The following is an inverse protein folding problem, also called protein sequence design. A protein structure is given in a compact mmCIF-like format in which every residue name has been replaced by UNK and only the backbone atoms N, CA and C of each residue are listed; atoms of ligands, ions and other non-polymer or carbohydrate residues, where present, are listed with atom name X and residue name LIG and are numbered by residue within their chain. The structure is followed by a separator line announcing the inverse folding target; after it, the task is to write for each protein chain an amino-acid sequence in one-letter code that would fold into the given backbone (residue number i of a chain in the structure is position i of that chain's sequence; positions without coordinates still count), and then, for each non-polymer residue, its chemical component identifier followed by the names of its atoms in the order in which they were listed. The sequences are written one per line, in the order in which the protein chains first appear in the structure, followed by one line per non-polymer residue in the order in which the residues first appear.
data_IF_370882982880
#
_entry.id   IF_370882982880
#
_cell.length_a   1.000
_cell.length_b   1.000
_cell.length_c   1.000
_cell.angle_alpha   90.00
_cell.angle_beta   90.00
_cell.angle_gamma   90.00
#
_symmetry.space_group_name_H-M   'P 1'
#
loop_
_entity.id
_entity.type
_entity.pdbx_description
1 polymer ?
#
# COMPACT_ATOMS: atom_id res chain seq x y z
N UNK A 1 -8.80 -13.69 11.48
CA UNK A 1 -8.79 -13.90 9.89
C UNK A 1 -9.26 -12.70 9.07
N UNK A 2 -8.65 -12.64 8.23
CA UNK A 2 -8.69 -11.68 7.17
C UNK A 2 -9.59 -11.15 6.42
N UNK A 3 -10.25 -10.38 6.40
CA UNK A 3 -11.53 -9.88 5.44
C UNK A 3 -11.31 -9.59 4.22
N UNK A 4 -11.02 -10.30 3.17
CA UNK A 4 -10.57 -9.75 1.91
C UNK A 4 -12.01 -9.90 1.62
N UNK A 5 -12.12 -8.68 -0.11
CA UNK A 5 -12.84 -8.56 -0.87
C UNK A 5 -12.30 -9.59 -2.46
N UNK A 6 -13.64 -10.26 -3.01
CA UNK A 6 -13.03 -11.63 -4.24
C UNK A 6 -12.25 -10.67 -5.15
N UNK A 7 -11.77 -9.33 -4.83
CA UNK A 7 -10.69 -8.56 -6.06
C UNK A 7 -9.44 -9.42 -5.18
N UNK A 8 -9.48 -8.29 -3.98
CA UNK A 8 -8.23 -8.41 -2.98
C UNK A 8 -7.90 -9.76 -3.29
N UNK A 9 -8.64 -11.10 -2.56
CA UNK A 9 -8.35 -12.24 -2.40
C UNK A 9 -8.14 -12.53 -4.02
N UNK A 10 -8.06 -12.20 -5.17
CA UNK A 10 -7.60 -13.03 -6.37
C UNK A 10 -6.04 -12.24 -6.68
N UNK A 11 -6.20 -11.03 -6.06
CA UNK A 11 -4.89 -10.26 -6.26
C UNK A 11 -3.49 -10.73 -5.70
N UNK A 12 -3.88 -10.65 -4.38
CA UNK A 12 -3.45 -11.53 -3.16
C UNK A 12 -2.99 -12.90 -3.29
N UNK A 13 -3.25 -14.00 -4.05
CA UNK A 13 -3.03 -15.42 -4.48
C UNK A 13 -2.32 -15.69 -5.43
N UNK A 14 -2.64 -14.25 -6.40
CA UNK A 14 -1.71 -13.76 -7.97
C UNK A 14 -0.47 -13.69 -6.97
N UNK A 15 0.38 -12.75 -6.00
CA UNK A 15 1.03 -12.17 -5.71
C UNK A 15 2.08 -12.85 -4.83
N UNK A 16 1.27 -14.15 -3.86
CA UNK A 16 1.47 -14.70 -3.65
C UNK A 16 2.54 -16.00 -4.21
N UNK A 17 1.24 -16.45 -5.49
CA UNK A 17 2.02 -17.05 -6.49
C UNK A 17 3.23 -16.92 -7.10
N UNK A 18 3.44 -15.67 -7.05
CA UNK A 18 4.76 -14.93 -8.07
C UNK A 18 5.88 -15.05 -7.29
N UNK A 19 5.77 -14.46 -5.72
CA UNK A 19 7.08 -14.69 -4.94
C UNK A 19 7.09 -15.83 -4.50
N UNK A 20 6.52 -16.69 -3.94
CA UNK A 20 6.48 -17.84 -2.82
C UNK A 20 6.93 -19.47 -3.60
N UNK A 21 6.22 -19.22 -4.86
CA UNK A 21 6.55 -20.54 -5.82
C UNK A 21 8.33 -20.53 -6.36
N UNK A 22 8.86 -19.51 -6.46
CA UNK A 22 10.08 -19.09 -6.18
C UNK A 22 11.18 -19.09 -5.42
N UNK A 23 10.38 -19.31 -3.97
CA UNK A 23 11.62 -18.58 -2.70
C UNK A 23 12.23 -17.04 -3.12
N UNK A 24 11.24 -16.50 -3.63
CA UNK A 24 11.96 -15.00 -4.01
C UNK A 24 10.81 -14.75 -2.90
N UNK A 25 11.47 -13.59 -1.89
CA UNK A 25 11.21 -12.27 -1.09
C UNK A 25 10.60 -11.15 -2.16
N UNK A 26 10.69 -11.15 -2.90
CA UNK A 26 10.20 -10.11 -4.17
C UNK A 26 9.88 -10.30 -5.53
N UNK A 27 9.07 -10.17 -6.48
CA UNK A 27 9.09 -10.37 -7.59
C UNK A 27 8.44 -9.25 -8.36
N UNK A 28 9.06 -8.48 -9.31
CA UNK A 28 8.70 -7.91 -10.16
C UNK A 28 7.41 -8.04 -10.99
N UNK A 29 6.52 -6.88 -10.68
CA UNK A 29 4.99 -7.03 -10.93
C UNK A 29 4.70 -5.95 -12.83
N UNK A 30 4.42 -6.59 -13.63
CA UNK A 30 3.53 -5.79 -14.22
C UNK A 30 1.81 -5.90 -14.64
N UNK A 31 1.17 -4.28 -13.74
CA UNK A 31 -0.48 -4.21 -13.26
C UNK A 31 -1.00 -4.74 -14.54
N UNK A 32 -0.74 -4.77 -15.87
CA UNK A 32 -1.86 -4.93 -16.79
C UNK A 32 -1.59 -6.15 -17.04
N UNK A 33 -0.50 -7.52 -16.82
CA UNK A 33 0.02 -8.69 -17.38
C UNK A 33 -0.94 -9.13 -16.05
N UNK A 34 -0.71 -8.69 -14.97
CA UNK A 34 -1.36 -9.06 -13.87
C UNK A 34 -2.75 -8.69 -13.53
N UNK A 35 -3.69 -7.96 -13.57
CA UNK A 35 -4.76 -7.61 -14.23
C UNK A 35 -5.36 -8.62 -14.94
N UNK A 36 -4.59 -9.19 -16.14
CA UNK A 36 -5.17 -9.76 -17.16
C UNK A 36 -5.15 -11.43 -16.60
N UNK A 37 -4.42 -12.15 -15.81
CA UNK A 37 -3.96 -13.16 -15.32
C UNK A 37 -4.68 -13.11 -13.89
N UNK A 38 -5.04 -12.26 -13.34
CA UNK A 38 -6.48 -12.36 -12.35
C UNK A 38 -7.85 -12.54 -12.84
N UNK A 39 -7.85 -12.36 -14.27
CA UNK A 39 -9.50 -12.49 -15.10
C UNK A 39 -9.76 -10.60 -14.34
N UNK A 40 -9.00 -9.55 -13.91
CA UNK A 40 -9.52 -8.26 -13.70
C UNK A 40 -9.37 -7.75 -14.63
N UNK A 41 -10.31 -6.74 -14.84
CA UNK A 41 -10.18 -4.76 -15.53
C UNK A 41 -8.84 -4.58 -14.68
N UNK A 42 -8.14 -3.97 -15.34
CA UNK A 42 -7.30 -3.09 -14.85
C UNK A 42 -7.47 -1.95 -13.63
N UNK A 43 -8.22 -1.59 -13.86
CA UNK A 43 -9.10 -0.30 -12.67
C UNK A 43 -9.33 -1.06 -11.51
N UNK A 44 -9.97 -2.19 -11.42
CA UNK A 44 -10.42 -3.45 -10.08
C UNK A 44 -9.21 -3.51 -9.88
N UNK A 45 -8.11 -4.05 -10.74
CA UNK A 45 -6.90 -4.74 -9.97
C UNK A 45 -6.51 -3.71 -9.11
N UNK A 46 -5.89 -2.63 -9.99
CA UNK A 46 -5.17 -1.48 -8.99
C UNK A 46 -6.40 -1.13 -8.20
N UNK A 47 -7.58 -1.05 -8.06
CA UNK A 47 -7.94 -0.73 -6.33
C UNK A 47 -7.64 -1.82 -5.59
N UNK A 48 -7.77 -3.03 -6.20
CA UNK A 48 -8.01 -4.34 -4.88
C UNK A 48 -6.37 -4.18 -4.37
N UNK A 49 -4.98 -3.78 -5.67
CA UNK A 49 -3.97 -3.57 -5.41
C UNK A 49 -3.34 -2.85 -4.41
N UNK A 50 -3.69 -1.50 -4.06
CA UNK A 50 -3.74 -0.43 -3.60
C UNK A 50 -4.58 -0.56 -1.84
N UNK A 51 -5.55 -1.27 -1.97
CA UNK A 51 -6.19 -1.91 -0.72
C UNK A 51 -5.38 -2.45 0.23
N UNK A 52 -4.96 -3.35 -0.46
CA UNK A 52 -3.59 -4.50 0.56
C UNK A 52 -2.54 -4.41 0.42
N UNK A 53 -2.01 -2.97 -0.21
CA UNK A 53 -0.75 -1.85 0.65
C UNK A 53 -1.30 -1.16 1.34
N UNK A 54 -2.34 -0.45 0.90
CA UNK A 54 -2.80 0.46 2.46
C UNK A 54 -2.66 0.05 3.78
N UNK A 55 -3.13 -1.33 3.67
CA UNK A 55 -3.85 -2.28 4.77
C UNK A 55 -2.31 -3.24 5.20
N UNK A 56 -1.03 -2.60 4.53
CA UNK A 56 -0.26 -3.38 4.68
C UNK A 56 0.05 -4.73 4.60
N UNK A 57 -0.82 -5.39 3.66
CA UNK A 57 -0.53 -7.04 3.13
C UNK A 57 0.22 -7.13 2.48
N UNK A 58 0.45 -6.49 1.53
CA UNK A 58 1.56 -6.28 0.36
C UNK A 58 2.16 -5.51 0.42
N UNK A 59 3.43 -5.50 0.35
CA UNK A 59 4.25 -3.67 0.09
C UNK A 59 5.31 -4.11 -1.29
N UNK A 60 5.00 -2.89 -2.09
CA UNK A 60 5.46 -2.56 -3.21
C UNK A 60 6.74 -1.28 -3.40
N UNK A 61 7.46 -1.41 -4.36
CA UNK A 61 8.68 -0.61 -3.92
C UNK A 61 9.43 -0.83 -5.41
N UNK A 62 9.91 0.25 -6.18
CA UNK A 62 10.56 0.73 -7.49
C UNK A 62 11.88 0.27 -7.12
N UNK A 63 12.18 -0.48 -8.40
CA UNK A 63 14.06 -0.51 -8.29
C UNK A 63 14.26 0.06 -9.18
N UNK A 64 16.02 0.55 -8.92
CA UNK A 64 16.82 1.32 -9.68
C UNK A 64 16.51 1.33 -11.24
N UNK A 65 15.43 0.42 -11.48
CA UNK A 65 15.30 0.16 -13.33
C UNK A 65 14.24 0.64 -12.88
N UNK A 66 13.21 1.72 -12.66
CA UNK A 66 11.94 1.66 -12.41
C UNK A 66 10.97 1.39 -12.28
N UNK A 67 10.94 -0.25 -12.15
CA UNK A 67 10.31 -1.39 -11.74
C UNK A 67 9.34 -1.68 -10.38
N UNK A 68 8.47 -2.03 -10.48
CA UNK A 68 7.61 -2.32 -9.74
C UNK A 68 7.98 -3.73 -9.27
N UNK A 69 8.75 -3.87 -7.81
CA UNK A 69 8.28 -4.87 -7.43
C UNK A 69 7.42 -5.54 -6.27
N UNK A 70 6.98 -6.25 -6.05
CA UNK A 70 5.73 -6.67 -5.03
C UNK A 70 6.35 -7.51 -4.03
N UNK A 71 5.80 -7.67 -2.59
CA UNK A 71 6.15 -8.84 -2.05
C UNK A 71 4.66 -8.96 -0.83
N UNK A 72 4.50 -10.12 -0.31
CA UNK A 72 4.08 -10.64 0.58
C UNK A 72 4.55 -10.32 2.04
N UNK A 73 4.07 -9.28 3.20
CA UNK A 73 4.31 -8.69 4.34
C UNK A 73 3.75 -10.04 5.13
N UNK A 74 4.37 -10.68 5.47
CA UNK A 74 4.05 -11.69 6.36
C UNK A 74 3.57 -11.41 8.18
N UNK A 75 4.11 -10.19 8.95
CA UNK A 75 3.75 -9.43 9.51
C UNK A 75 2.38 -8.79 9.55
N UNK A 76 1.97 -8.32 8.24
CA UNK A 76 1.02 -7.10 8.07
C UNK A 76 -0.05 -8.15 7.74
N UNK A 77 0.28 -9.65 7.72
CA UNK A 77 -1.30 -10.92 7.76
C UNK A 77 -1.65 -11.05 9.24
N UNK A 78 -0.69 -10.70 10.23
CA UNK A 78 -1.18 -11.07 11.33
C UNK A 78 -1.90 -10.14 11.99
N UNK A 79 -1.21 -8.68 11.80
CA UNK A 79 -1.50 -7.51 11.91
C UNK A 79 -3.51 -7.09 12.52
N UNK A 80 -3.85 -7.07 13.70
CA UNK A 80 -5.25 -6.47 13.41
C UNK A 80 -5.53 -5.59 13.02
N UNK A 81 -6.77 -5.15 12.40
CA UNK A 81 -6.74 -4.45 11.55
C UNK A 81 -6.59 -2.87 12.06
N UNK A 82 -5.55 -2.28 11.82
CA UNK A 82 -5.46 -0.67 12.06
C UNK A 82 -6.84 0.05 11.79
N UNK A 83 -7.05 0.55 12.68
CA UNK A 83 -7.82 1.52 12.19
C UNK A 83 -7.13 2.81 10.77
N UNK A 84 -7.84 2.97 9.53
CA UNK A 84 -7.20 3.48 9.25
C UNK A 84 -6.77 5.43 9.27
N UNK A 85 -5.80 5.56 9.67
CA UNK A 85 -4.70 6.55 9.84
C UNK A 85 -5.35 7.33 8.10
N UNK A 86 -5.84 8.38 8.58
CA UNK A 86 -6.48 9.42 6.99
C UNK A 86 -4.87 9.68 6.41
N UNK A 87 -5.45 9.32 5.33
CA UNK A 87 -4.44 9.70 4.41
C UNK A 87 -4.61 11.46 4.15
N UNK A 88 -3.39 11.89 4.21
CA UNK A 88 -3.36 13.27 4.75
C UNK A 88 -3.30 13.66 3.16
N UNK A 89 -3.89 13.63 2.58
CA UNK A 89 -4.09 14.72 1.57
C UNK A 89 -2.67 15.55 1.52
N UNK A 90 -1.29 15.91 1.09
CA UNK A 90 -0.58 16.32 0.89
C UNK A 90 -0.96 17.28 -0.68
N UNK A 91 -1.87 18.17 -0.48
CA UNK A 91 -2.24 19.40 -1.89
C UNK A 91 -2.81 19.93 -0.71
N UNK A 92 -1.81 21.26 0.05
CA UNK A 92 -2.21 22.34 -0.19
C UNK A 92 -0.76 22.87 0.55
N UNK A 93 0.22 23.39 -0.07
CA UNK A 93 1.46 24.79 0.14
C UNK A 93 2.69 24.60 0.64
N UNK A 94 3.30 25.36 1.37
CA UNK A 94 4.05 25.41 2.36
C UNK A 94 3.06 25.93 3.76
N UNK A 95 3.33 25.73 4.70
CA UNK A 95 2.40 25.45 5.70
C UNK A 95 2.61 27.49 5.95
N UNK A 96 1.26 27.74 5.58
CA UNK A 96 1.53 29.65 6.50
C UNK A 96 1.74 29.62 7.97
N UNK A 97 2.24 30.88 8.15
CA UNK A 97 3.20 30.69 9.33
C UNK A 97 1.83 31.04 10.69
N UNK A 98 0.18 30.97 10.34
CA UNK A 98 -0.61 31.50 11.28
C UNK A 98 -0.69 29.43 12.26
N UNK A 99 -0.83 28.72 10.91
CA UNK A 99 -0.76 27.67 11.30
C UNK A 99 -0.01 26.73 12.34
N UNK A 100 1.43 27.22 12.51
CA UNK A 100 2.75 27.06 13.70
C UNK A 100 2.43 27.73 14.54
N UNK A 101 1.97 29.05 14.74
CA UNK A 101 1.12 29.69 15.89
C UNK A 101 0.37 28.97 16.83
N UNK A 102 -0.69 28.46 16.17
CA UNK A 102 -1.77 27.78 16.73
C UNK A 102 -1.24 26.15 17.33
N UNK A 103 -0.45 25.84 17.18
CA UNK A 103 0.52 24.41 17.11
C UNK A 103 0.65 24.88 18.61
N UNK A 104 1.94 25.71 18.36
CA UNK A 104 2.66 26.22 19.38
C UNK A 104 1.80 26.41 21.39
N UNK A 105 0.89 27.48 20.62
CA UNK A 105 0.14 27.37 21.76
C UNK A 105 -0.79 26.24 22.47
N UNK A 106 -1.59 25.99 21.68
CA UNK A 106 -2.11 24.40 22.14
C UNK A 106 -1.09 23.43 22.66
N UNK A 107 0.34 23.01 22.11
CA UNK A 107 1.09 22.37 22.53
C UNK A 107 2.30 22.13 23.39
N UNK A 108 2.39 23.46 24.09
CA UNK A 108 3.86 24.04 24.51
C UNK A 108 4.99 23.98 23.82
N UNK A 109 4.98 22.85 22.59
CA UNK A 109 6.34 22.59 22.10
C UNK A 109 6.53 23.87 21.06
N UNK A 110 7.67 23.94 20.78
CA UNK A 110 8.37 24.48 19.80
C UNK A 110 9.11 23.43 18.99
N UNK A 111 8.53 23.74 17.65
CA UNK A 111 9.49 22.83 16.57
C UNK A 111 10.54 23.72 15.82
N UNK A 112 12.05 23.71 16.36
CA UNK A 112 12.71 24.98 15.70
C UNK A 112 13.66 23.80 15.33
#
# INVERSE_FOLDING_TARGET
MLNLSSYETRVFFYVMSVTYTFHKHEAPLNISKAAAECGLHRQHFHRAFQSLLNRQILNARTNERGRLLVCVNVDGWCAEPQPKQAVLDFTNGPPDDEAIDAFEKKTGRSIS
#
